data_IF_034835642340
#
_entry.id   IF_034835642340
#
_cell.length_a   1.000
_cell.length_b   1.000
_cell.length_c   1.000
_cell.angle_alpha   90.00
_cell.angle_beta   90.00
_cell.angle_gamma   90.00
#
_symmetry.space_group_name_H-M   'P 1'
#
loop_
_entity.id
_entity.type
_entity.pdbx_description
1 polymer ?
#
# COMPACT_ATOMS: atom_id res chain seq x y z
N UNK A 1 -11.62 17.24 26.93
CA UNK A 1 -12.10 18.36 26.26
C UNK A 1 -11.48 18.48 25.13
N UNK A 2 -12.12 19.29 24.27
CA UNK A 2 -11.75 19.30 22.61
C UNK A 2 -10.01 19.65 22.75
N UNK A 3 -9.51 19.25 21.44
CA UNK A 3 -8.33 19.62 21.55
C UNK A 3 -8.31 21.41 21.39
N UNK A 4 -7.49 22.04 21.25
CA UNK A 4 -7.06 23.65 20.80
C UNK A 4 -6.82 23.70 19.84
N UNK A 5 -7.59 24.68 19.00
CA UNK A 5 -7.14 24.56 17.62
C UNK A 5 -7.68 23.70 16.64
N UNK A 6 -8.76 22.54 17.27
CA UNK A 6 -8.91 21.57 16.20
C UNK A 6 -10.47 21.11 16.49
N UNK A 7 -11.17 22.52 16.22
CA UNK A 7 -12.76 22.60 16.58
C UNK A 7 -13.33 21.38 15.40
N UNK A 8 -14.54 20.52 15.68
CA UNK A 8 -15.25 19.80 15.14
C UNK A 8 -14.37 17.84 15.58
N UNK A 9 -13.23 18.22 15.74
CA UNK A 9 -12.18 16.52 16.36
C UNK A 9 -12.98 15.69 16.75
N UNK A 10 -13.68 16.61 18.27
CA UNK A 10 -14.51 15.36 19.07
C UNK A 10 -13.57 15.94 20.54
N UNK A 11 -14.14 14.73 21.14
CA UNK A 11 -13.00 14.86 22.65
C UNK A 11 -12.27 13.89 22.56
N UNK A 12 -10.77 14.59 22.78
CA UNK A 12 -9.50 13.60 23.39
C UNK A 12 -9.59 12.66 24.21
N UNK A 13 -9.52 11.75 24.05
CA UNK A 13 -9.80 10.67 25.13
C UNK A 13 -8.03 10.93 25.93
N UNK A 14 -7.21 10.35 27.09
CA UNK A 14 -6.59 10.44 27.64
C UNK A 14 -5.20 8.90 26.84
N UNK A 15 -4.14 9.92 26.55
CA UNK A 15 -3.27 9.13 25.96
C UNK A 15 -3.27 7.43 26.29
N UNK A 16 -3.38 6.90 27.73
CA UNK A 16 -3.30 5.92 27.59
C UNK A 16 -4.76 5.06 26.95
N UNK A 17 -5.48 5.70 26.50
CA UNK A 17 -6.60 4.93 25.74
C UNK A 17 -6.27 5.18 24.68
N UNK A 18 -6.67 5.95 24.14
CA UNK A 18 -5.90 6.54 22.75
C UNK A 18 -5.03 5.19 22.19
N UNK A 19 -3.95 5.17 22.83
CA UNK A 19 -3.00 4.24 22.14
C UNK A 19 -3.86 3.12 21.81
N UNK A 20 -5.14 2.78 22.62
CA UNK A 20 -6.02 1.22 22.10
C UNK A 20 -6.75 1.23 21.09
N UNK A 21 -6.29 2.20 20.15
CA UNK A 21 -7.64 2.40 18.92
C UNK A 21 -6.75 1.73 17.78
N UNK A 22 -7.52 1.43 17.14
CA UNK A 22 -7.42 0.70 16.28
C UNK A 22 -6.25 1.70 15.30
N UNK A 23 -6.04 2.62 15.32
CA UNK A 23 -4.88 3.17 14.28
C UNK A 23 -3.71 3.06 14.57
N UNK A 24 -3.77 2.70 16.12
CA UNK A 24 -2.60 2.30 16.84
C UNK A 24 -1.89 1.10 16.48
N UNK A 25 -2.84 0.50 16.20
CA UNK A 25 -2.73 -1.16 15.24
C UNK A 25 -2.33 -1.31 13.57
N UNK A 26 -2.74 -0.36 13.14
CA UNK A 26 -2.46 0.29 11.89
C UNK A 26 -1.18 0.44 11.68
N UNK A 27 -0.79 1.25 12.66
CA UNK A 27 0.82 2.00 12.20
C UNK A 27 1.78 0.87 12.90
N UNK A 28 1.41 -0.05 13.51
CA UNK A 28 2.18 -1.88 13.72
C UNK A 28 2.17 -2.10 12.61
N UNK A 29 1.25 -1.97 11.92
CA UNK A 29 1.24 -3.10 10.12
C UNK A 29 1.57 -2.42 9.52
N UNK A 30 1.39 -1.25 9.29
CA UNK A 30 2.41 -0.39 8.65
C UNK A 30 3.61 -0.61 8.10
N UNK A 31 4.45 -0.29 9.80
CA UNK A 31 5.92 -0.84 9.98
C UNK A 31 6.04 -2.43 9.82
N UNK A 32 5.28 -3.23 10.05
CA UNK A 32 5.77 -4.53 9.68
C UNK A 32 6.00 -5.07 8.09
N UNK A 33 5.17 -4.08 7.02
CA UNK A 33 4.62 -4.64 5.97
C UNK A 33 6.17 -3.65 5.14
N UNK A 34 6.72 -2.75 6.06
CA UNK A 34 8.03 -1.53 5.05
C UNK A 34 9.31 -2.60 5.75
N UNK A 35 9.13 -3.11 6.97
CA UNK A 35 10.42 -3.70 7.50
C UNK A 35 10.82 -5.11 6.92
N UNK A 36 10.08 -5.76 6.25
CA UNK A 36 9.82 -6.95 4.97
C UNK A 36 10.75 -6.80 4.33
N UNK A 37 11.19 -5.38 3.69
CA UNK A 37 12.11 -5.67 2.66
C UNK A 37 12.49 -4.39 2.53
N UNK A 38 13.70 -3.81 1.77
CA UNK A 38 15.03 -2.41 1.78
C UNK A 38 14.22 -1.14 1.61
N UNK A 39 13.18 -0.88 2.05
CA UNK A 39 12.13 0.22 2.10
C UNK A 39 12.85 1.43 2.19
N UNK A 40 14.05 1.63 2.63
CA UNK A 40 14.75 3.06 2.73
C UNK A 40 15.84 3.19 1.14
N UNK A 41 14.99 2.09 -0.11
CA UNK A 41 15.64 2.34 -1.49
C UNK A 41 14.78 2.65 -2.26
N UNK A 42 13.56 2.72 -1.37
CA UNK A 42 12.19 2.93 -2.28
C UNK A 42 12.15 4.57 -2.58
N UNK A 43 11.98 4.55 -4.56
CA UNK A 43 11.80 5.82 -4.69
C UNK A 43 10.50 6.09 -5.83
N UNK A 44 9.79 7.03 -5.92
CA UNK A 44 8.87 6.81 -6.31
C UNK A 44 8.80 6.50 -8.21
N UNK A 45 7.67 6.09 -8.24
CA UNK A 45 7.17 5.21 -10.24
C UNK A 45 6.41 5.24 -10.35
N UNK A 46 5.78 6.29 -10.38
CA UNK A 46 4.23 6.63 -10.46
C UNK A 46 3.61 6.18 -11.93
N UNK A 47 4.66 5.98 -12.95
CA UNK A 47 4.86 5.96 -14.44
C UNK A 47 4.20 4.57 -14.49
N UNK A 48 4.52 3.75 -13.44
CA UNK A 48 4.28 2.17 -13.70
C UNK A 48 2.83 2.22 -14.04
N UNK A 49 2.45 3.01 -13.09
CA UNK A 49 0.61 2.87 -13.25
C UNK A 49 0.20 3.43 -14.26
N UNK A 50 -0.65 2.51 -14.99
CA UNK A 50 -1.27 3.18 -16.40
C UNK A 50 -2.03 4.23 -16.42
N UNK A 51 -2.81 4.08 -15.30
CA UNK A 51 -4.25 5.08 -15.39
C UNK A 51 -4.01 5.27 -13.89
N UNK A 52 -4.27 6.66 -13.22
CA UNK A 52 -4.03 7.27 -11.80
C UNK A 52 -5.96 7.32 -12.03
N UNK A 53 -6.37 6.68 -10.89
CA UNK A 53 -7.71 7.25 -10.60
C UNK A 53 -7.76 8.11 -9.72
N UNK A 54 -6.61 8.66 -8.91
CA UNK A 54 -6.49 9.69 -7.74
C UNK A 54 -6.47 10.89 -8.89
N UNK A 55 -6.63 11.02 -9.83
CA UNK A 55 -6.95 12.51 -10.71
C UNK A 55 -8.41 13.26 -10.73
N UNK A 56 -9.09 11.79 -10.60
CA UNK A 56 -10.62 12.28 -10.68
C UNK A 56 -10.74 12.44 -8.86
N UNK A 57 -10.64 11.64 -8.43
CA UNK A 57 -10.95 11.11 -6.92
C UNK A 57 -9.44 11.13 -5.77
N UNK A 58 -9.01 12.20 -5.47
CA UNK A 58 -7.67 12.21 -4.45
C UNK A 58 -7.74 11.17 -3.45
N UNK A 59 -9.22 10.47 -3.01
CA UNK A 59 -9.38 9.55 -1.77
C UNK A 59 -8.93 8.37 -3.02
N UNK A 60 -8.77 7.91 -4.13
CA UNK A 60 -8.57 6.86 -4.81
C UNK A 60 -6.78 6.67 -5.37
N UNK A 61 -6.18 7.58 -4.88
CA UNK A 61 -4.95 8.29 -4.91
C UNK A 61 -3.83 6.51 -4.72
N UNK A 62 -3.66 5.92 -5.91
CA UNK A 62 -2.79 5.15 -5.91
C UNK A 62 -1.33 5.26 -5.97
N UNK A 63 -0.33 4.73 -4.81
CA UNK A 63 0.81 5.41 -4.99
C UNK A 63 2.09 4.03 -5.24
N UNK A 64 2.57 4.09 -6.58
CA UNK A 64 3.61 3.02 -6.47
C UNK A 64 5.04 3.78 -6.81
N UNK A 65 5.66 2.55 -5.52
CA UNK A 65 7.25 2.89 -5.61
C UNK A 65 8.12 1.82 -5.72
N UNK A 66 9.18 1.81 -6.54
CA UNK A 66 10.10 0.63 -6.34
C UNK A 66 11.54 0.66 -5.27
N UNK A 67 12.26 -0.24 -4.98
CA UNK A 67 13.57 0.26 -4.60
C UNK A 67 14.68 0.36 -5.79
N UNK A 68 15.15 1.33 -5.75
CA UNK A 68 17.14 1.52 -6.59
C UNK A 68 17.03 0.47 -7.20
N UNK A 69 17.51 -0.68 -6.64
CA UNK A 69 17.76 -1.94 -7.36
C UNK A 69 17.00 -2.99 -8.13
N UNK A 70 15.71 -2.31 -8.23
CA UNK A 70 14.70 -2.64 -8.89
C UNK A 70 14.10 -4.44 -8.08
N UNK A 71 14.82 -4.53 -7.32
CA UNK A 71 14.27 -5.73 -6.27
C UNK A 71 12.81 -5.87 -5.92
N UNK A 72 12.32 -4.72 -5.30
CA UNK A 72 10.67 -4.94 -4.94
C UNK A 72 9.96 -3.51 -5.89
N UNK A 73 9.06 -3.48 -5.78
CA UNK A 73 7.62 -2.87 -5.88
C UNK A 73 6.50 -2.67 -4.76
N UNK A 74 5.93 -1.85 -4.21
CA UNK A 74 5.46 -1.60 -3.25
C UNK A 74 4.09 -0.75 -4.24
N UNK A 75 2.98 -1.29 -3.83
CA UNK A 75 1.78 -0.21 -4.33
C UNK A 75 0.75 -0.43 -2.85
N UNK A 76 0.27 0.79 -2.82
CA UNK A 76 -1.13 1.12 -1.84
C UNK A 76 -2.30 1.37 -2.90
N UNK A 77 -2.91 0.65 -2.38
CA UNK A 77 -4.19 0.84 -3.14
C UNK A 77 -5.48 1.72 -2.09
N UNK A 78 -5.68 2.59 -2.10
CA UNK A 78 -6.84 3.27 -0.96
C UNK A 78 -7.85 2.78 -0.96
N UNK A 79 -8.82 2.56 -1.93
CA UNK A 79 -10.04 1.75 -2.38
C UNK A 79 -9.73 0.52 -3.04
N UNK A 80 -10.32 -0.89 -3.08
CA UNK A 80 -9.75 -1.71 -3.36
C UNK A 80 -10.50 -1.93 -5.16
N UNK A 81 -9.76 -1.03 -5.86
CA UNK A 81 -10.45 -0.83 -7.09
C UNK A 81 -9.49 -1.67 -8.38
N UNK A 82 -9.81 -2.36 -9.49
CA UNK A 82 -8.75 -3.29 -10.15
C UNK A 82 -7.50 -1.86 -10.83
N UNK A 83 -6.29 -2.51 -10.69
CA UNK A 83 -4.94 -1.55 -11.00
C UNK A 83 -4.21 -2.33 -11.91
N UNK A 84 -4.05 -1.36 -13.29
CA UNK A 84 -3.19 -1.97 -14.38
C UNK A 84 -1.44 -1.65 -13.87
N UNK A 85 -0.87 -2.10 -14.03
CA UNK A 85 0.54 -2.00 -13.99
C UNK A 85 1.63 -2.15 -15.40
N UNK A 86 2.14 -1.79 -16.18
CA UNK A 86 3.47 -1.38 -17.01
C UNK A 86 4.93 -1.75 -16.10
N UNK A 87 4.57 -3.75 -15.87
CA UNK A 87 5.86 -4.13 -15.87
C UNK A 87 6.84 -4.59 -16.97
N UNK A 88 6.85 -4.16 -18.25
CA UNK A 88 7.93 -4.46 -19.29
C UNK A 88 9.04 -4.06 -18.52
N UNK A 89 9.50 -3.15 -17.87
CA UNK A 89 11.13 -2.92 -17.90
C UNK A 89 12.09 -3.59 -16.57
N UNK A 90 10.87 -4.52 -16.29
CA UNK A 90 11.23 -4.99 -14.88
C UNK A 90 12.22 -6.51 -15.14
N UNK A 91 12.74 -6.88 -14.11
CA UNK A 91 13.59 -8.10 -13.92
C UNK A 91 12.18 -9.48 -13.52
N UNK A 92 12.53 -10.38 -14.83
CA UNK A 92 11.60 -11.59 -14.56
C UNK A 92 12.41 -12.71 -14.29
N UNK A 93 12.31 -13.89 -13.26
CA UNK A 93 10.54 -14.01 -13.00
C UNK A 93 9.98 -13.27 -12.20
N UNK A 94 9.07 -12.83 -11.77
CA UNK A 94 8.65 -12.30 -10.45
C UNK A 94 7.15 -12.57 -9.59
N UNK A 95 7.15 -12.42 -8.46
CA UNK A 95 6.17 -12.84 -7.25
C UNK A 95 5.58 -11.80 -6.31
N UNK A 96 4.31 -11.80 -6.20
CA UNK A 96 3.36 -11.00 -6.09
C UNK A 96 2.34 -11.27 -4.62
N UNK A 97 2.09 -10.78 -3.61
CA UNK A 97 1.49 -11.05 -2.42
C UNK A 97 0.23 -9.86 -2.14
N UNK A 98 -0.35 -10.01 -1.58
CA UNK A 98 -1.09 -8.99 -0.96
C UNK A 98 -1.12 -9.10 0.46
N UNK A 99 -1.14 -7.55 1.09
CA UNK A 99 -1.14 -7.21 2.48
C UNK A 99 -2.22 -6.52 3.01
N UNK A 100 -3.09 -6.84 3.97
CA UNK A 100 -4.25 -5.83 3.93
C UNK A 100 -3.77 -5.38 5.14
N UNK A 101 -3.82 -3.86 5.75
CA UNK A 101 -3.16 -2.77 6.21
C UNK A 101 -4.29 -3.12 7.61
N UNK A 102 -5.36 -2.90 7.75
CA UNK A 102 -6.65 -3.19 8.62
C UNK A 102 -6.28 -4.32 9.43
N UNK A 103 -5.40 -5.96 9.23
CA UNK A 103 -5.58 -6.83 10.22
C UNK A 103 -3.84 -7.14 10.18
N UNK A 104 -3.17 -6.75 9.22
CA UNK A 104 -1.56 -7.20 8.97
C UNK A 104 -1.38 -8.52 8.77
N UNK A 105 -2.54 -8.94 7.98
CA UNK A 105 -1.95 -10.39 7.26
C UNK A 105 -1.80 -9.82 5.57
N UNK A 106 -0.67 -11.37 5.61
CA UNK A 106 -0.55 -11.43 4.27
C UNK A 106 -1.22 -12.36 3.64
N UNK A 107 -1.52 -12.69 1.76
CA UNK A 107 -2.01 -13.78 1.12
C UNK A 107 -1.33 -13.99 0.86
N UNK A 108 -1.47 -15.58 0.19
CA UNK A 108 -0.56 -16.39 -0.42
C UNK A 108 -0.04 -15.51 -1.87
N UNK A 109 1.29 -16.07 -1.88
CA UNK A 109 1.83 -15.77 -3.36
C UNK A 109 1.64 -16.19 -4.47
N UNK A 110 1.56 -15.15 -5.68
CA UNK A 110 1.17 -15.84 -6.86
C UNK A 110 2.26 -15.18 -8.20
N UNK A 111 2.03 -15.41 -9.27
CA UNK A 111 3.43 -14.84 -10.04
C UNK A 111 2.97 -14.26 -10.85
N UNK A 112 3.52 -12.96 -11.01
CA UNK A 112 3.09 -12.13 -12.10
C UNK A 112 4.10 -12.49 -13.51
N UNK A 113 3.00 -12.89 -14.35
CA UNK A 113 3.53 -13.26 -15.43
C UNK A 113 3.59 -12.71 -16.96
N UNK A 114 2.58 -11.13 -16.92
CA UNK A 114 2.36 -10.53 -17.67
C UNK A 114 2.92 -9.00 -17.62
N UNK A 115 3.96 -8.36 -18.88
CA UNK A 115 4.50 -7.22 -18.78
C UNK A 115 3.71 -6.41 -18.39
N UNK A 116 2.24 -6.33 -18.77
CA UNK A 116 1.47 -5.39 -18.66
C UNK A 116 -0.02 -6.14 -17.70
N UNK A 117 0.35 -5.72 -16.47
CA UNK A 117 -0.77 -7.01 -15.64
C UNK A 117 -1.78 -6.17 -14.76
N UNK A 118 -3.01 -6.84 -14.86
CA UNK A 118 -3.96 -6.15 -14.30
C UNK A 118 -4.08 -7.03 -12.65
N UNK A 119 -4.26 -6.32 -11.61
CA UNK A 119 -3.91 -6.58 -9.96
C UNK A 119 -5.31 -6.15 -9.98
N UNK A 120 -5.85 -7.02 -8.76
CA UNK A 120 -7.38 -7.06 -8.28
C UNK A 120 -7.35 -7.53 -7.01
N UNK A 121 -7.74 -6.56 -5.88
CA UNK A 121 -8.16 -6.41 -4.68
C UNK A 121 -9.10 -7.54 -4.13
N UNK A 122 -8.84 -7.77 -3.56
CA UNK A 122 -10.01 -8.96 -2.98
C UNK A 122 -11.08 -8.45 -2.57
N UNK A 123 -11.27 -7.47 -2.36
CA UNK A 123 -12.08 -6.55 -1.76
C UNK A 123 -12.74 -4.90 -1.66
N UNK A 124 -12.99 -4.46 -1.59
CA UNK A 124 -13.16 -2.84 -2.10
C UNK A 124 -12.71 -2.06 -0.61
N UNK A 125 -12.13 -2.83 0.16
CA UNK A 125 -11.38 -1.93 1.33
C UNK A 125 -9.79 -1.62 1.07
N UNK A 126 -8.81 -1.23 1.81
CA UNK A 126 -7.80 -0.64 1.46
C UNK A 126 -6.37 -2.34 1.19
N UNK A 127 -5.75 -1.90 0.45
CA UNK A 127 -4.72 -2.79 0.25
C UNK A 127 -3.36 -2.38 -0.42
N UNK A 128 -2.20 -3.02 0.62
CA UNK A 128 -0.85 -3.01 -0.05
C UNK A 128 -0.57 -4.21 -0.92
N UNK A 129 0.32 -4.47 -2.51
CA UNK A 129 0.85 -4.88 -2.72
C UNK A 129 2.48 -5.09 -2.55
N UNK A 130 3.17 -5.76 -2.61
CA UNK A 130 4.03 -6.59 -2.88
C UNK A 130 4.94 -7.20 -3.97
N UNK A 131 5.47 -6.57 -5.03
CA UNK A 131 5.91 -7.52 -6.24
C UNK A 131 7.58 -7.50 -5.77
N UNK A 132 7.97 -8.53 -6.37
CA UNK A 132 9.47 -8.99 -6.54
C UNK A 132 9.84 -9.78 -6.84
N UNK A 133 11.25 -9.59 -7.72
CA UNK A 133 12.08 -10.14 -8.30
C UNK A 133 12.82 -11.58 -8.12
N UNK A 134 12.78 -13.01 -8.15
CA UNK A 134 13.66 -13.87 -7.56
C UNK A 134 14.99 -13.78 -8.15
#
# INVERSE_FOLDING_TARGET
>A
KEPMNHKGSGIAQPWYEAIKFPGSLHVKYMKEFFVSFDWWKLIPVPELLVEQPGRDDPHKFVTVAKTSDNKYIAVYIPEGTDIKLDLNTLRKPMKAKWFNPINGEWSDEFDVNESLQTFRPIDNEDWALLIYSL
#
